data_IF_959654021714
#
_entry.id   IF_959654021714
#
_cell.length_a   1.000
_cell.length_b   1.000
_cell.length_c   1.000
_cell.angle_alpha   90.00
_cell.angle_beta   90.00
_cell.angle_gamma   90.00
#
_symmetry.space_group_name_H-M   'P 1'
#
loop_
_entity.id
_entity.type
_entity.pdbx_description
1 polymer ?
#
# COMPACT_ATOMS: atom_id res chain seq x y z
N UNK A 1 26.81 -21.03 -29.82
CA UNK A 1 25.39 -19.97 -29.74
C UNK A 1 23.77 -20.30 -29.43
N UNK A 2 23.15 -20.09 -28.60
CA UNK A 2 22.21 -19.77 -28.05
C UNK A 2 22.11 -18.66 -26.74
N UNK A 3 20.73 -17.74 -26.85
CA UNK A 3 20.59 -16.77 -25.64
C UNK A 3 20.59 -15.52 -26.29
N UNK A 4 19.58 -15.78 -27.36
CA UNK A 4 18.41 -14.19 -27.65
C UNK A 4 17.81 -14.45 -26.69
N UNK A 5 17.42 -13.69 -25.77
CA UNK A 5 16.03 -13.00 -25.77
C UNK A 5 15.86 -11.29 -25.08
N UNK A 6 15.71 -10.30 -25.90
CA UNK A 6 15.28 -9.62 -24.56
C UNK A 6 14.93 -9.31 -23.40
N UNK A 7 15.71 -8.13 -23.01
CA UNK A 7 15.39 -7.98 -21.57
C UNK A 7 14.20 -7.17 -21.59
N UNK A 8 13.24 -7.81 -21.88
CA UNK A 8 11.40 -7.46 -21.66
C UNK A 8 12.40 -6.93 -19.49
N UNK A 9 11.65 -5.27 -19.84
CA UNK A 9 11.88 -4.61 -18.47
C UNK A 9 10.72 -5.22 -17.73
N UNK A 10 10.39 -6.21 -16.75
CA UNK A 10 9.40 -6.58 -15.89
C UNK A 10 9.20 -5.17 -15.43
N UNK A 11 8.43 -4.50 -15.78
CA UNK A 11 7.32 -3.73 -15.13
C UNK A 11 6.73 -4.32 -14.20
N UNK A 12 7.79 -3.83 -12.91
CA UNK A 12 7.93 -4.70 -11.58
C UNK A 12 6.25 -3.98 -10.54
N UNK A 13 5.44 -4.70 -11.36
CA UNK A 13 4.00 -4.41 -10.36
C UNK A 13 4.50 -4.64 -8.95
N UNK A 14 4.31 -3.34 -8.78
CA UNK A 14 4.16 -3.12 -7.08
C UNK A 14 3.46 -4.22 -6.72
N UNK A 15 4.07 -4.93 -5.80
CA UNK A 15 3.06 -5.83 -4.70
C UNK A 15 1.64 -4.99 -4.17
N UNK A 16 0.86 -5.90 -4.29
CA UNK A 16 -0.67 -4.98 -3.89
C UNK A 16 -0.63 -4.35 -2.45
N UNK A 17 -0.06 -5.10 -1.61
CA UNK A 17 0.42 -4.95 -0.40
C UNK A 17 1.15 -3.17 -0.17
N UNK A 18 2.32 -3.44 -0.73
CA UNK A 18 3.07 -2.15 -0.61
C UNK A 18 2.32 -0.57 -1.30
N UNK A 19 1.15 -1.16 -2.18
CA UNK A 19 0.38 0.17 -2.78
C UNK A 19 -0.66 0.39 -2.16
N UNK A 20 -1.28 -0.29 -1.20
CA UNK A 20 -1.88 -0.17 0.08
C UNK A 20 -1.40 0.24 1.06
N UNK A 21 -0.28 0.39 1.44
CA UNK A 21 0.31 0.87 2.49
C UNK A 21 1.09 2.15 2.18
N UNK A 22 1.56 2.36 0.75
CA UNK A 22 1.73 3.69 0.54
C UNK A 22 0.31 4.77 0.11
N UNK A 23 -0.32 4.44 0.08
CA UNK A 23 -2.17 5.11 -0.68
C UNK A 23 -2.21 5.62 1.20
N UNK A 24 -2.04 4.44 2.41
CA UNK A 24 -2.36 4.88 3.51
C UNK A 24 -1.39 5.84 4.18
N UNK A 25 -0.18 5.81 4.14
CA UNK A 25 0.90 6.68 4.24
C UNK A 25 0.76 7.93 3.41
N UNK A 26 0.45 8.31 2.48
CA UNK A 26 0.50 9.50 1.47
C UNK A 26 -1.03 9.86 2.04
N UNK A 27 -1.93 9.23 2.73
CA UNK A 27 -3.30 9.73 3.23
C UNK A 27 -2.86 10.51 4.65
N UNK A 28 -1.97 9.78 5.43
CA UNK A 28 -2.07 10.38 7.05
C UNK A 28 -0.74 11.48 7.17
N UNK A 29 0.12 11.41 5.92
CA UNK A 29 0.90 13.26 5.75
C UNK A 29 0.16 14.18 5.75
N UNK A 30 -0.93 14.00 5.36
CA UNK A 30 -1.93 15.42 4.43
C UNK A 30 -3.34 15.43 5.67
N UNK A 31 -3.54 14.21 5.94
CA UNK A 31 -4.84 13.95 6.73
C UNK A 31 -4.60 15.20 8.39
N UNK A 32 -5.31 16.49 8.34
CA UNK A 32 -5.59 16.61 9.69
C UNK A 32 -5.90 15.54 10.76
N UNK A 33 -7.12 14.68 10.33
CA UNK A 33 -7.49 13.40 11.37
C UNK A 33 -6.18 12.48 12.07
N UNK A 34 -5.21 12.45 11.07
CA UNK A 34 -4.76 11.79 11.09
C UNK A 34 -2.57 11.89 11.80
N UNK A 35 -3.42 13.54 11.97
CA UNK A 35 -1.15 14.13 12.01
C UNK A 35 -1.70 13.56 13.81
N UNK A 36 -0.76 13.15 14.54
CA UNK A 36 -0.39 13.02 15.46
C UNK A 36 -1.04 11.33 16.13
N UNK A 37 -1.75 11.01 15.46
CA UNK A 37 -2.36 9.66 15.93
C UNK A 37 -1.27 8.76 16.35
N UNK A 38 -1.33 8.15 16.90
CA UNK A 38 0.07 7.07 17.17
C UNK A 38 -0.17 5.46 16.68
N UNK A 39 -2.06 5.42 16.62
CA UNK A 39 -2.23 4.15 15.99
C UNK A 39 -3.13 4.63 14.84
N UNK A 40 -2.92 3.64 13.54
CA UNK A 40 -4.14 3.95 12.73
C UNK A 40 -5.20 3.63 12.44
N UNK A 41 -5.31 2.95 13.35
CA UNK A 41 -7.18 2.31 13.75
C UNK A 41 -7.81 4.01 14.65
N UNK A 42 -6.92 5.11 15.33
CA UNK A 42 -7.61 5.48 15.71
C UNK A 42 -7.95 7.13 14.85
N UNK A 43 -6.77 6.82 13.77
CA UNK A 43 -6.92 7.63 12.69
C UNK A 43 -8.59 7.93 11.93
N UNK A 44 -8.49 8.94 11.50
CA UNK A 44 -10.12 9.44 10.59
C UNK A 44 -10.81 7.88 9.90
N UNK A 45 -11.69 8.12 9.22
CA UNK A 45 -12.53 7.15 8.81
C UNK A 45 -11.55 6.63 7.49
N UNK A 46 -11.09 7.14 6.41
CA UNK A 46 -10.32 6.75 5.46
C UNK A 46 -9.40 6.25 5.55
N UNK A 47 -8.33 6.89 6.68
CA UNK A 47 -7.73 6.85 7.37
C UNK A 47 -7.63 5.24 7.36
N UNK A 48 -8.23 4.78 8.43
CA UNK A 48 -9.12 3.47 8.81
C UNK A 48 -9.34 2.24 7.92
N UNK A 49 -9.27 2.75 6.74
CA UNK A 49 -10.14 2.04 5.53
C UNK A 49 -8.76 1.50 4.84
N UNK A 50 -8.15 2.16 4.68
CA UNK A 50 -6.46 2.46 3.99
C UNK A 50 -5.95 1.56 5.01
N UNK A 51 -5.87 1.74 5.97
CA UNK A 51 -5.09 0.57 6.42
C UNK A 51 -5.64 -0.99 6.47
N UNK A 52 -6.86 -0.70 6.04
CA UNK A 52 -7.63 -2.49 6.39
C UNK A 52 -7.36 -3.11 5.44
N UNK A 53 -7.18 -2.33 4.20
CA UNK A 53 -6.85 -2.59 3.17
C UNK A 53 -5.35 -3.36 2.88
N UNK A 54 -4.88 -2.23 3.61
CA UNK A 54 -3.11 -2.93 3.58
C UNK A 54 -3.14 -4.12 4.27
N UNK A 55 -3.98 -4.25 5.56
CA UNK A 55 -3.67 -5.56 6.64
C UNK A 55 -4.23 -6.61 5.63
N UNK A 56 -5.10 -6.63 4.90
CA UNK A 56 -5.62 -7.62 3.28
C UNK A 56 -4.90 -8.14 2.91
N UNK A 57 -4.63 -6.99 2.12
CA UNK A 57 -3.42 -7.39 1.27
C UNK A 57 -1.82 -8.40 1.90
N UNK A 58 -1.40 -7.68 3.13
CA UNK A 58 -0.34 -8.78 3.95
C UNK A 58 -0.81 -10.23 4.74
N UNK A 59 -1.86 -10.16 4.30
CA UNK A 59 -2.36 -11.69 4.68
C UNK A 59 -2.67 -12.42 3.77
N UNK A 60 -2.65 -11.76 2.57
CA UNK A 60 -2.95 -12.08 1.36
C UNK A 60 -4.59 -13.25 1.07
N UNK A 61 -5.44 -11.62 1.87
CA UNK A 61 -6.62 -11.93 1.84
C UNK A 61 -7.30 -10.42 1.23
N UNK A 62 -7.32 -10.09 -0.31
CA UNK A 62 -7.68 -9.49 -0.81
C UNK A 62 -9.41 -9.09 -0.73
N UNK A 63 -9.34 -8.36 -0.40
CA UNK A 63 -10.80 -7.66 -0.07
C UNK A 63 -11.98 -7.62 -1.00
#
# INVERSE_FOLDING_TARGET
MSGGEARAATKRVEPPMLRAYRLWFEHTKKCVGCKGVPKAQDGCETGRELWGAYRLARIGRPS
#
